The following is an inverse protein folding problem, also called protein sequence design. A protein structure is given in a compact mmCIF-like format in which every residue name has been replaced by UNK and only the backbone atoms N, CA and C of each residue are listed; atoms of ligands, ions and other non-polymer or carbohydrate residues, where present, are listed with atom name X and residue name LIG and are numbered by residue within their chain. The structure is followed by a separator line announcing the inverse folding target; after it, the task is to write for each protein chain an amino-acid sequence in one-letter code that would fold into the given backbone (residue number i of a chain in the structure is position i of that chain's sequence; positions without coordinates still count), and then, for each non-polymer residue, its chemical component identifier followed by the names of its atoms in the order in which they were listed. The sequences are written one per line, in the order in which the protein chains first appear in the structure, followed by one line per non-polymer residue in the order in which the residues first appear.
data_IF_058407657328
#
_entry.id   IF_058407657328
#
_cell.length_a   1.000
_cell.length_b   1.000
_cell.length_c   1.000
_cell.angle_alpha   90.00
_cell.angle_beta   90.00
_cell.angle_gamma   90.00
#
_symmetry.space_group_name_H-M   'P 1'
#
loop_
_entity.id
_entity.type
_entity.pdbx_description
1 polymer ?
#
# COMPACT_ATOMS: atom_id res chain seq x y z
N UNK A 1 3.04 7.36 9.67
CA UNK A 1 2.54 7.66 9.06
C UNK A 1 1.76 9.33 9.26
N UNK A 2 1.76 9.79 10.26
CA UNK A 2 0.93 11.29 10.63
C UNK A 2 1.55 12.40 9.75
N UNK A 3 3.19 12.19 10.04
CA UNK A 3 4.16 12.91 9.12
C UNK A 3 4.45 13.10 7.81
N UNK A 4 3.67 12.02 7.35
CA UNK A 4 3.96 11.85 5.60
C UNK A 4 2.70 12.73 4.98
N UNK A 5 2.82 14.11 4.75
CA UNK A 5 1.53 14.38 4.12
C UNK A 5 1.38 13.78 2.46
N UNK A 6 2.72 13.33 1.72
CA UNK A 6 2.25 12.87 0.52
C UNK A 6 1.23 11.65 0.49
N UNK A 7 1.54 11.25 1.23
CA UNK A 7 0.46 9.61 1.96
C UNK A 7 -0.90 10.18 1.88
N UNK A 8 -1.00 11.20 2.70
CA UNK A 8 -2.18 11.95 2.97
C UNK A 8 -2.87 12.46 1.55
N UNK A 9 -2.00 13.03 0.68
CA UNK A 9 -2.72 13.88 -0.88
C UNK A 9 -3.23 12.58 -1.51
N UNK A 10 -2.34 11.30 -1.72
CA UNK A 10 -2.44 10.02 -2.22
C UNK A 10 -4.10 9.69 -2.08
N UNK A 11 -4.24 9.72 -0.96
CA UNK A 11 -5.64 9.08 -0.46
C UNK A 11 -6.70 10.49 -0.47
N UNK A 12 -6.41 11.56 -0.73
CA UNK A 12 -7.49 12.00 -0.93
C UNK A 12 -7.69 12.15 -2.80
N UNK A 13 -6.45 12.05 -3.43
CA UNK A 13 -6.45 11.62 -4.82
C UNK A 13 -7.36 10.11 -4.95
N UNK A 14 -7.40 9.47 -4.41
CA UNK A 14 -8.09 7.96 -4.21
C UNK A 14 -9.35 8.50 -4.35
N UNK A 15 -9.57 9.41 -3.36
CA UNK A 15 -11.43 9.52 -3.08
C UNK A 15 -12.11 10.47 -4.06
N UNK A 16 -11.44 11.32 -4.63
CA UNK A 16 -11.44 12.61 -6.01
C UNK A 16 -12.19 11.74 -6.79
N UNK A 17 -11.14 10.67 -7.34
CA UNK A 17 -11.64 9.47 -8.37
C UNK A 17 -12.39 8.67 -7.93
N UNK A 18 -13.10 8.54 -6.75
CA UNK A 18 -13.98 7.59 -6.80
C UNK A 18 -13.56 6.15 -6.84
N UNK A 19 -12.08 5.59 -6.13
CA UNK A 19 -11.77 4.53 -6.35
C UNK A 19 -11.95 4.00 -5.22
N UNK A 20 -12.04 2.59 -4.87
CA UNK A 20 -11.81 1.77 -3.53
C UNK A 20 -10.61 1.78 -3.38
N UNK A 21 -10.03 1.54 -2.25
CA UNK A 21 -8.81 1.49 -2.04
C UNK A 21 -8.56 0.79 -0.05
N UNK A 22 -8.04 0.13 0.01
CA UNK A 22 -7.25 -0.44 1.31
C UNK A 22 -6.20 0.03 1.81
N UNK A 23 -5.73 0.30 2.51
CA UNK A 23 -4.57 0.70 3.35
C UNK A 23 -4.19 0.04 4.30
N UNK A 24 -2.79 -0.53 4.42
CA UNK A 24 -2.00 -1.23 4.77
C UNK A 24 -0.59 -0.82 5.66
N UNK A 25 -1.13 -0.71 7.15
CA UNK A 25 0.21 -0.17 7.80
C UNK A 25 0.42 -1.16 9.07
N UNK A 26 1.56 -2.11 9.18
CA UNK A 26 1.19 -2.85 10.52
C UNK A 26 2.02 -2.06 12.09
N UNK A 27 2.41 -0.80 11.83
CA UNK A 27 3.35 -0.14 12.83
C UNK A 27 2.37 1.10 13.32
N UNK A 28 1.06 1.35 12.52
CA UNK A 28 0.55 2.48 13.08
C UNK A 28 -0.57 2.31 13.81
N UNK A 29 -0.79 3.72 14.53
CA UNK A 29 -2.46 3.22 15.56
C UNK A 29 -3.56 3.70 14.80
N UNK A 30 -4.15 2.59 14.11
CA UNK A 30 -5.22 2.64 13.29
C UNK A 30 -6.35 3.84 14.07
N UNK A 31 -6.76 3.24 15.48
CA UNK A 31 -7.50 4.01 16.19
C UNK A 31 -7.58 5.63 15.78
N UNK A 32 -5.98 6.05 16.12
CA UNK A 32 -5.61 6.99 16.25
C UNK A 32 -5.42 7.68 14.50
N UNK A 33 -5.99 7.28 13.54
CA UNK A 33 -5.60 7.33 12.60
C UNK A 33 -7.21 7.51 11.90
N UNK A 34 -8.09 6.87 12.59
CA UNK A 34 -9.35 6.99 12.25
C UNK A 34 -10.00 8.14 12.56
N UNK A 35 -9.79 8.66 14.23
CA UNK A 35 -10.40 9.75 15.04
C UNK A 35 -9.65 10.60 14.33
N UNK A 36 -8.58 10.66 14.33
CA UNK A 36 -8.02 11.71 13.24
C UNK A 36 -8.05 12.96 11.88
N UNK A 37 -8.16 11.21 11.42
CA UNK A 37 -7.90 11.44 9.80
C UNK A 37 -9.36 10.81 9.09
N UNK A 38 -10.06 10.53 9.98
CA UNK A 38 -11.15 9.40 9.17
C UNK A 38 -10.71 8.18 8.27
N UNK A 39 -9.40 7.41 8.82
CA UNK A 39 -8.97 7.09 7.47
C UNK A 39 -9.04 5.35 7.92
N UNK A 40 -9.05 4.48 7.49
CA UNK A 40 -9.08 3.17 8.26
C UNK A 40 -8.09 2.43 7.83
N UNK A 41 -6.76 1.79 8.51
CA UNK A 41 -5.90 1.54 8.35
C UNK A 41 -5.88 0.28 8.60
N UNK A 42 -5.41 -1.16 7.76
CA UNK A 42 -5.50 -2.40 8.33
C UNK A 42 -4.13 -2.95 8.61
N UNK A 43 -4.23 -3.32 9.53
CA UNK A 43 -2.45 -4.38 10.23
C UNK A 43 -1.64 -5.02 9.51
N UNK A 44 -2.54 -6.03 8.85
CA UNK A 44 -2.37 -6.64 8.01
C UNK A 44 -2.95 -7.07 6.65
N UNK A 45 -2.39 -7.46 5.63
CA UNK A 45 -2.04 -7.08 4.03
C UNK A 45 -3.65 -8.53 3.77
N UNK A 46 -4.72 -8.08 3.43
CA UNK A 46 -5.88 -8.91 3.20
C UNK A 46 -5.14 -10.37 2.54
N UNK A 47 -6.34 -11.45 2.61
CA UNK A 47 -6.17 -12.77 1.69
C UNK A 47 -6.81 -12.50 0.59
N UNK A 48 -6.86 -11.58 -0.35
CA UNK A 48 -7.47 -11.70 -1.44
C UNK A 48 -6.32 -10.22 -2.26
N UNK A 49 -6.64 -10.22 -3.64
CA UNK A 49 -5.74 -9.83 -4.52
C UNK A 49 -5.93 -8.29 -4.90
N UNK A 50 -5.40 -7.59 -5.40
CA UNK A 50 -6.02 -5.96 -6.20
C UNK A 50 -5.40 -6.35 -7.18
N UNK A 51 -6.22 -5.38 -7.92
CA UNK A 51 -5.97 -4.44 -9.50
C UNK A 51 -4.42 -4.00 -9.43
N UNK A 52 -4.05 -3.01 -8.13
CA UNK A 52 -2.98 -2.34 -8.27
C UNK A 52 -2.62 -1.90 -6.78
N UNK A 53 -1.73 -1.63 -6.53
CA UNK A 53 -0.69 -1.75 -5.48
C UNK A 53 0.69 -0.47 -5.15
N UNK A 54 0.31 0.06 -4.47
CA UNK A 54 0.81 1.28 -4.32
C UNK A 54 1.94 1.11 -2.93
N UNK A 55 3.67 0.52 -3.09
CA UNK A 55 4.11 0.53 -2.10
C UNK A 55 5.01 1.60 -1.79
N UNK A 56 4.43 2.55 -0.88
CA UNK A 56 4.62 3.92 -0.23
C UNK A 56 5.39 4.44 0.75
N UNK A 57 5.90 3.36 1.53
CA UNK A 57 6.70 3.21 2.55
C UNK A 57 7.58 1.90 2.59
N UNK A 58 8.59 1.90 3.54
CA UNK A 58 10.21 1.19 3.02
C UNK A 58 9.97 0.58 4.27
N UNK A 59 9.10 -0.11 4.65
CA UNK A 59 9.20 -0.97 6.08
C UNK A 59 9.87 -2.19 5.72
N UNK A 60 10.27 -2.74 6.65
CA UNK A 60 11.33 -3.91 6.53
C UNK A 60 9.75 -4.76 6.33
N UNK A 61 8.83 -5.48 7.25
CA UNK A 61 8.07 -6.05 6.81
C UNK A 61 7.49 -6.49 5.61
N UNK A 62 7.95 -5.23 4.68
CA UNK A 62 7.34 -5.11 3.62
C UNK A 62 7.88 -5.82 2.80
N UNK A 63 9.51 -5.59 2.67
CA UNK A 63 10.95 -5.57 2.08
C UNK A 63 10.85 -7.31 1.97
N UNK A 64 10.51 -7.67 3.22
CA UNK A 64 11.09 -9.27 3.40
C UNK A 64 9.68 -10.02 2.21
N UNK A 65 8.70 -9.74 1.92
CA UNK A 65 7.77 -10.44 1.50
C UNK A 65 8.50 -10.86 -0.13
N UNK A 66 8.07 -12.08 -0.08
CA UNK A 66 8.58 -12.78 -1.00
C UNK A 66 7.85 -12.63 -2.61
N UNK A 67 8.77 -13.47 -3.85
CA UNK A 67 8.11 -12.58 -5.26
C UNK A 67 6.66 -13.77 -4.92
N UNK A 68 6.50 -14.94 -4.59
CA UNK A 68 5.91 -15.93 -4.98
C UNK A 68 4.25 -15.25 -3.80
N UNK A 69 4.72 -14.15 -2.38
CA UNK A 69 3.55 -13.98 -1.90
C UNK A 69 2.95 -12.82 -2.56
N UNK A 70 4.08 -12.04 -2.93
CA UNK A 70 3.92 -10.93 -4.16
C UNK A 70 2.69 -10.98 -5.32
N UNK A 71 3.37 -12.11 -5.82
CA UNK A 71 2.32 -12.61 -7.09
C UNK A 71 0.96 -12.89 -6.71
N UNK A 72 0.64 -13.18 -5.36
CA UNK A 72 -0.46 -13.55 -4.88
C UNK A 72 -1.27 -12.42 -4.10
N UNK A 73 -0.75 -10.80 -4.23
CA UNK A 73 -1.17 -9.79 -3.95
C UNK A 73 -1.97 -9.01 -5.05
N UNK A 74 -1.21 -9.38 -5.96
CA UNK A 74 -1.89 -8.51 -7.38
C UNK A 74 -2.19 -10.07 -8.39
N UNK A 75 -3.15 -9.46 -9.22
CA UNK A 75 -4.24 -9.76 -10.42
C UNK A 75 -2.94 -9.93 -11.29
N UNK A 76 -3.34 -10.97 -12.13
CA UNK A 76 -2.59 -10.78 -13.33
C UNK A 76 -2.97 -9.60 -14.41
N UNK A 77 -1.89 -9.05 -14.75
CA UNK A 77 -1.67 -7.71 -15.50
C UNK A 77 -2.13 -6.83 -14.48
N UNK A 78 -1.80 -6.75 -13.11
CA UNK A 78 -1.79 -5.93 -12.47
C UNK A 78 -1.06 -4.76 -12.72
N UNK A 79 -0.98 -3.69 -11.66
CA UNK A 79 0.02 -2.44 -11.51
C UNK A 79 0.41 -2.36 -10.19
N UNK A 80 1.92 -2.28 -10.21
CA UNK A 80 2.65 -1.92 -8.99
C UNK A 80 3.11 -1.05 -8.88
N UNK A 81 3.21 0.33 -8.52
CA UNK A 81 3.58 1.32 -8.28
C UNK A 81 5.24 1.40 -6.73
N UNK A 82 6.08 1.32 -6.82
CA UNK A 82 7.24 0.93 -6.16
C UNK A 82 7.95 2.00 -5.83
N UNK A 83 7.11 2.98 -5.26
CA UNK A 83 7.55 4.18 -4.55
C UNK A 83 9.44 4.21 -3.89
N UNK A 84 9.63 3.39 -2.81
CA UNK A 84 10.25 3.08 -2.18
C UNK A 84 11.22 1.51 -2.33
N UNK A 85 11.64 1.12 -3.71
CA UNK A 85 12.17 0.00 -3.76
C UNK A 85 12.56 -1.03 -3.47
N UNK A 86 11.21 -1.53 -2.94
CA UNK A 86 10.91 -3.20 -2.17
C UNK A 86 10.51 -4.05 -1.96
N UNK A 87 9.95 -3.97 -3.90
CA UNK A 87 9.81 -4.81 -4.51
C UNK A 87 10.90 -5.61 -5.15
N UNK A 88 10.75 -7.41 -4.98
CA UNK A 88 11.91 -7.98 -5.76
C UNK A 88 12.14 -7.77 -6.95
N UNK A 89 13.02 -8.07 -7.31
CA UNK A 89 13.72 -7.28 -8.79
C UNK A 89 13.35 -7.92 -10.11
N UNK A 90 12.74 -9.21 -9.72
CA UNK A 90 11.91 -9.80 -10.98
C UNK A 90 10.74 -9.23 -10.84
N UNK A 91 10.18 -8.82 -9.71
CA UNK A 91 8.34 -8.07 -10.41
C UNK A 91 8.30 -6.90 -11.17
N UNK A 92 7.35 -6.93 -11.93
CA UNK A 92 7.45 -6.13 -12.98
C UNK A 92 6.49 -4.66 -12.06
N UNK A 93 7.44 -4.19 -12.07
CA UNK A 93 6.77 -2.76 -11.44
C UNK A 93 7.51 -1.30 -12.12
N UNK A 94 6.18 -0.31 -11.58
CA UNK A 94 6.52 0.88 -12.14
C UNK A 94 7.06 1.71 -11.20
N UNK A 95 8.27 2.61 -11.61
CA UNK A 95 9.14 2.88 -10.28
C UNK A 95 9.22 4.76 -10.75
N UNK A 96 8.73 5.63 -9.76
CA UNK A 96 8.62 6.75 -9.59
C UNK A 96 10.13 7.72 -9.58
#
# INVERSE_FOLDING_TARGET
FRSNSRVLDMISALRVYGLEYEIVDPYVDYEACKRDYAIEILNEIPNYSYSAVIAAVGHDIFRSITLENWEKIIIKNGIIFDIKGICPKNLPVLKI
#
